data_IF_067045540896
#
_entry.id   IF_067045540896
#
_cell.length_a   1.000
_cell.length_b   1.000
_cell.length_c   1.000
_cell.angle_alpha   90.00
_cell.angle_beta   90.00
_cell.angle_gamma   90.00
#
_symmetry.space_group_name_H-M   'P 1'
#
loop_
_entity.id
_entity.type
_entity.pdbx_description
1 polymer ?
#
# COMPACT_ATOMS: atom_id res chain seq x y z
N UNK A 1 7.78 -11.86 1.07
CA UNK A 1 8.09 -10.91 2.37
C UNK A 1 7.63 -11.25 3.51
N UNK A 2 8.28 -11.43 4.79
CA UNK A 2 7.92 -11.92 5.69
C UNK A 2 6.72 -11.17 6.33
N UNK A 3 5.64 -11.40 6.95
CA UNK A 3 4.74 -10.65 7.57
C UNK A 3 5.63 -9.78 8.83
N UNK A 4 6.44 -10.08 9.63
CA UNK A 4 7.08 -9.83 10.48
C UNK A 4 7.65 -8.16 9.93
N UNK A 5 8.32 -8.77 8.37
CA UNK A 5 9.10 -8.07 7.98
C UNK A 5 8.12 -6.77 7.95
N UNK A 6 6.94 -6.89 6.95
CA UNK A 6 6.19 -6.38 6.40
C UNK A 6 5.58 -5.46 7.42
N UNK A 7 5.19 -5.57 8.66
CA UNK A 7 4.74 -5.07 9.89
C UNK A 7 5.72 -4.16 10.33
N UNK A 8 7.15 -4.15 10.45
CA UNK A 8 8.32 -3.26 10.77
C UNK A 8 7.99 -2.43 9.56
N UNK A 9 7.88 -2.66 8.59
CA UNK A 9 7.94 -1.70 7.15
C UNK A 9 6.43 -0.36 7.72
N UNK A 10 5.19 -1.05 7.88
CA UNK A 10 4.08 -0.58 8.27
C UNK A 10 4.67 0.61 9.47
N UNK A 11 5.55 0.23 10.56
CA UNK A 11 5.23 1.24 11.39
C UNK A 11 6.73 2.12 10.52
N UNK A 12 7.47 1.54 9.92
CA UNK A 12 8.37 2.62 9.43
C UNK A 12 7.89 3.81 8.24
N UNK A 13 6.96 3.35 7.21
CA UNK A 13 6.08 4.19 6.73
C UNK A 13 5.15 5.14 7.57
N UNK A 14 4.55 4.93 8.68
CA UNK A 14 3.81 5.52 9.27
C UNK A 14 4.28 6.39 10.18
N UNK A 15 5.71 6.30 10.52
CA UNK A 15 6.54 7.39 11.25
C UNK A 15 6.91 8.51 10.17
N UNK A 16 7.07 8.23 8.77
CA UNK A 16 7.35 8.67 7.73
C UNK A 16 6.49 10.20 7.31
N UNK A 17 5.33 9.21 7.84
CA UNK A 17 3.86 9.91 7.71
C UNK A 17 3.92 11.18 8.77
N UNK A 18 4.44 10.45 9.71
CA UNK A 18 4.28 11.95 11.02
C UNK A 18 3.17 10.77 12.25
N UNK A 19 2.62 9.65 11.97
CA UNK A 19 1.80 8.97 13.11
C UNK A 19 2.77 7.31 13.06
N UNK A 20 2.93 7.71 14.60
CA UNK A 20 2.93 6.16 15.75
C UNK A 20 1.87 5.15 15.26
N UNK A 21 2.52 4.24 15.24
CA UNK A 21 1.75 2.87 15.16
C UNK A 21 2.49 1.85 15.77
N UNK A 22 1.39 1.00 16.85
CA UNK A 22 2.43 -0.20 17.32
C UNK A 22 2.36 -1.66 16.53
N UNK A 23 2.94 -2.34 17.11
CA UNK A 23 3.03 -3.22 16.39
C UNK A 23 2.16 -4.37 16.07
N UNK A 24 0.85 -4.43 17.02
CA UNK A 24 -0.19 -4.66 17.24
C UNK A 24 -1.23 -3.97 15.37
N UNK A 25 -1.34 -2.78 15.32
CA UNK A 25 -1.61 -2.20 14.56
C UNK A 25 -1.05 -2.15 13.08
N UNK A 26 0.28 -2.32 13.31
CA UNK A 26 1.01 -2.90 11.87
C UNK A 26 0.79 -4.42 11.20
N UNK A 27 0.67 -4.97 12.39
CA UNK A 27 0.22 -6.51 11.89
C UNK A 27 -1.29 -6.68 11.26
N UNK A 28 -1.84 -5.85 11.75
CA UNK A 28 -3.71 -5.74 11.27
C UNK A 28 -3.57 -4.77 10.04
N UNK A 29 -2.47 -3.99 9.77
CA UNK A 29 -2.35 -3.24 8.47
C UNK A 29 -2.22 -3.91 7.53
N UNK A 30 -1.21 -5.29 7.86
CA UNK A 30 -0.46 -6.19 6.85
C UNK A 30 -1.70 -7.35 6.79
N UNK A 31 -2.30 -7.81 7.90
CA UNK A 31 -3.73 -8.76 6.90
C UNK A 31 -4.57 -8.12 6.61
N UNK A 32 -4.72 -7.19 6.60
CA UNK A 32 -6.24 -6.06 5.74
C UNK A 32 -4.90 -6.01 4.08
N UNK A 33 -4.30 -5.83 4.12
CA UNK A 33 -3.59 -5.75 2.98
C UNK A 33 -3.60 -7.11 2.03
N UNK A 34 -3.28 -7.89 2.85
CA UNK A 34 -3.23 -9.28 2.40
C UNK A 34 -4.82 -9.44 1.76
N UNK A 35 -5.69 -9.19 2.33
CA UNK A 35 -7.41 -9.27 2.01
C UNK A 35 -8.39 -8.70 1.03
N UNK A 36 -6.83 -7.42 0.40
CA UNK A 36 -7.40 -6.65 -0.58
C UNK A 36 -7.69 -7.18 -1.72
N UNK A 37 -8.95 -7.37 -2.11
CA UNK A 37 -9.21 -6.94 -3.58
C UNK A 37 -7.93 -6.55 -4.65
N UNK A 38 -8.05 -6.89 -5.86
CA UNK A 38 -7.58 -6.33 -6.91
C UNK A 38 -8.19 -4.82 -7.34
N UNK A 39 -9.93 -5.04 -6.63
CA UNK A 39 -10.36 -3.76 -7.11
C UNK A 39 -10.32 -3.02 -6.34
N UNK A 40 -10.33 -3.17 -4.61
CA UNK A 40 -10.40 -2.47 -4.44
C UNK A 40 -8.45 -1.75 -3.70
N UNK A 41 -7.73 -2.17 -4.03
CA UNK A 41 -6.09 -1.92 -4.27
C UNK A 41 -6.18 -0.71 -5.32
N UNK A 42 -6.61 -1.15 -6.50
CA UNK A 42 -7.15 -0.13 -7.90
C UNK A 42 -7.80 1.25 -7.31
N UNK A 43 -8.99 1.00 -6.87
CA UNK A 43 -9.44 1.97 -6.72
C UNK A 43 -8.52 3.17 -5.27
N UNK A 44 -8.28 2.40 -4.36
CA UNK A 44 -7.16 3.17 -3.49
C UNK A 44 -6.28 4.03 -4.35
N UNK A 45 -5.70 3.03 -5.15
CA UNK A 45 -4.28 3.61 -5.98
C UNK A 45 -4.83 4.68 -6.78
N UNK A 46 -6.10 4.91 -7.54
CA UNK A 46 -6.82 5.87 -8.44
C UNK A 46 -7.01 7.25 -7.34
N UNK A 47 -7.74 7.18 -6.04
CA UNK A 47 -7.74 7.73 -5.19
C UNK A 47 -7.02 8.81 -4.91
N UNK A 48 -5.37 7.98 -4.51
CA UNK A 48 -4.13 8.75 -4.24
C UNK A 48 -3.19 9.03 -5.31
N UNK A 49 -3.94 8.54 -6.67
CA UNK A 49 -2.81 8.98 -8.23
C UNK A 49 -3.12 10.77 -8.21
N UNK A 50 -4.70 10.93 -7.56
CA UNK A 50 -4.81 12.65 -7.59
C UNK A 50 -4.23 13.38 -6.75
N UNK A 51 -3.88 13.03 -5.65
CA UNK A 51 -3.49 13.56 -4.47
C UNK A 51 -2.26 14.31 -4.83
N UNK A 52 -1.73 15.93 -4.75
CA UNK A 52 -0.46 16.61 -5.52
C UNK A 52 0.54 16.05 -5.02
N UNK A 53 0.31 15.56 -3.41
CA UNK A 53 1.97 15.45 -2.23
C UNK A 53 2.41 14.46 -2.58
N UNK A 54 1.96 13.49 -3.28
CA UNK A 54 2.57 11.73 -3.58
C UNK A 54 3.42 11.56 -4.96
N UNK A 55 3.56 12.47 -5.78
CA UNK A 55 4.10 12.01 -6.78
C UNK A 55 5.59 11.11 -6.78
N UNK A 56 6.74 11.54 -6.08
CA UNK A 56 7.76 11.23 -5.92
C UNK A 56 7.49 9.42 -5.24
N UNK A 57 6.76 9.22 -4.38
CA UNK A 57 6.26 7.71 -4.00
C UNK A 57 5.61 7.03 -5.00
N UNK A 58 4.99 7.72 -5.86
CA UNK A 58 3.70 7.02 -6.34
C UNK A 58 4.82 6.72 -7.82
N UNK A 59 6.12 7.09 -8.82
CA UNK A 59 6.81 6.46 -9.84
C UNK A 59 7.38 5.42 -9.10
N UNK A 60 8.31 5.56 -7.68
CA UNK A 60 9.06 4.50 -7.09
C UNK A 60 8.19 3.62 -6.69
N UNK A 61 6.49 3.44 -6.51
CA UNK A 61 5.86 2.13 -6.25
C UNK A 61 5.37 1.30 -7.46
N UNK A 62 4.98 2.34 -8.76
CA UNK A 62 4.87 1.84 -10.11
C UNK A 62 5.69 0.88 -10.66
N UNK A 63 7.10 1.87 -10.46
CA UNK A 63 8.62 0.77 -10.77
C UNK A 63 8.56 0.06 -10.03
N UNK A 64 8.35 -0.11 -8.95
CA UNK A 64 8.72 -1.53 -7.75
C UNK A 64 7.64 -2.50 -8.19
N UNK A 65 6.43 -2.13 -8.02
CA UNK A 65 5.24 -3.21 -7.98
C UNK A 65 5.30 -4.07 -9.62
N UNK A 66 5.88 -3.20 -10.37
CA UNK A 66 5.46 -3.86 -11.55
C UNK A 66 3.73 -3.60 -12.21
N UNK A 67 3.41 -2.47 -11.39
CA UNK A 67 1.45 -2.03 -11.63
C UNK A 67 1.02 -2.44 -12.78
N UNK A 68 1.06 -3.82 -13.52
CA UNK A 68 0.37 -4.05 -14.64
C UNK A 68 -0.97 -3.69 -14.22
N UNK A 69 -1.49 -2.34 -14.68
CA UNK A 69 -2.90 -2.39 -14.17
C UNK A 69 -3.64 -3.45 -14.91
N UNK A 70 -4.15 -4.33 -13.98
CA UNK A 70 -4.76 -5.18 -14.07
C UNK A 70 -6.01 -4.66 -14.43
N UNK A 71 -6.64 -5.16 -15.66
CA UNK A 71 -8.03 -4.56 -16.07
C UNK A 71 -8.90 -5.20 -15.29
N UNK A 72 -10.15 -5.01 -14.91
CA UNK A 72 -11.40 -6.09 -14.06
C UNK A 72 -11.14 -7.40 -14.95
N UNK A 73 -11.01 -9.00 -14.50
CA UNK A 73 -11.27 -9.58 -15.26
C UNK A 73 -12.87 -9.95 -16.10
N UNK A 74 -12.39 -9.39 -17.29
CA UNK A 74 -13.72 -9.60 -18.09
C UNK A 74 -14.69 -11.32 -18.05
N UNK A 75 -16.10 -10.78 -17.26
CA UNK A 75 -16.82 -12.28 -16.75
C UNK A 75 -17.85 -11.61 -16.47
#
# INVERSE_FOLDING_TARGET
>A
MDDDRAAELAVAFAALAGREIGAVEARVVVARAHALTPALANAIWVRHRHAPDTVSLRDYLAMTLRFVERDPPAG
#
